data_IF_959576215431
#
_entry.id   IF_959576215431
#
_cell.length_a   1.000
_cell.length_b   1.000
_cell.length_c   1.000
_cell.angle_alpha   90.00
_cell.angle_beta   90.00
_cell.angle_gamma   90.00
#
_symmetry.space_group_name_H-M   'P 1'
#
loop_
_entity.id
_entity.type
_entity.pdbx_description
1 polymer ?
#
# COMPACT_ATOMS: atom_id res chain seq x y z
N UNK A 1 9.40 2.35 -9.44
CA UNK A 1 8.51 1.86 -9.01
C UNK A 1 7.55 2.40 -8.92
N UNK A 2 6.51 1.73 -8.56
CA UNK A 2 4.88 1.90 -9.12
C UNK A 2 4.02 1.57 -7.70
N UNK A 3 3.51 2.54 -7.11
CA UNK A 3 2.82 3.03 -5.96
C UNK A 3 1.10 2.56 -6.45
N UNK A 4 0.42 2.20 -5.61
CA UNK A 4 -1.01 1.67 -5.78
C UNK A 4 -1.40 1.86 -4.27
N UNK A 5 -2.08 3.26 -4.13
CA UNK A 5 -3.51 3.42 -3.13
C UNK A 5 -4.73 3.10 -3.98
N UNK A 6 -5.25 2.42 -3.29
CA UNK A 6 -6.45 1.26 -3.74
C UNK A 6 -7.48 1.81 -3.20
N UNK A 7 -8.18 2.61 -1.71
CA UNK A 7 -8.91 3.29 -1.51
C UNK A 7 -8.95 4.58 -0.42
N UNK A 8 -8.71 5.07 -0.93
CA UNK A 8 -8.04 6.19 -0.09
C UNK A 8 -9.81 7.30 0.50
N UNK A 9 -10.96 6.96 0.09
CA UNK A 9 -11.86 7.41 0.44
C UNK A 9 -12.26 6.95 1.57
N UNK A 10 -11.91 5.77 1.89
CA UNK A 10 -12.10 4.81 3.32
C UNK A 10 -11.16 5.71 4.59
N UNK A 11 -10.17 6.98 4.69
CA UNK A 11 -9.68 7.51 5.41
C UNK A 11 -10.47 9.00 5.08
N UNK A 12 -10.72 9.67 6.46
CA UNK A 12 -10.70 10.61 6.97
C UNK A 12 -10.90 12.08 6.51
N UNK A 13 -10.98 12.53 5.55
CA UNK A 13 -10.56 14.22 5.04
C UNK A 13 -9.79 13.73 3.54
N UNK A 14 -9.15 14.85 3.25
CA UNK A 14 -8.44 14.43 2.09
C UNK A 14 -6.60 13.99 2.47
N UNK A 15 -6.08 13.01 1.98
CA UNK A 15 -5.24 12.12 1.62
C UNK A 15 -4.44 13.16 0.83
N UNK A 16 -3.53 13.27 1.53
CA UNK A 16 -2.01 14.05 0.84
C UNK A 16 -0.53 13.40 1.33
N UNK A 17 -0.75 12.41 0.27
CA UNK A 17 0.54 11.71 0.77
C UNK A 17 2.13 11.95 0.56
N UNK A 18 3.14 12.41 0.92
CA UNK A 18 4.00 13.31 0.49
C UNK A 18 5.39 12.41 -0.15
N UNK A 19 6.19 12.93 -0.99
CA UNK A 19 6.59 12.28 -1.68
C UNK A 19 7.96 11.21 -1.18
N UNK A 20 8.24 10.33 -2.34
CA UNK A 20 9.05 9.12 -1.64
C UNK A 20 10.14 9.67 -2.07
N UNK A 21 11.12 9.11 -1.58
CA UNK A 21 12.47 9.46 -1.19
C UNK A 21 13.64 8.91 -2.77
N UNK A 22 13.02 8.83 -3.59
CA UNK A 22 13.33 8.08 -4.76
C UNK A 22 13.11 8.93 -6.33
N UNK A 23 14.20 8.80 -6.78
CA UNK A 23 14.31 9.69 -8.28
C UNK A 23 13.39 9.73 -9.13
N UNK A 24 12.49 8.21 -8.95
CA UNK A 24 11.65 7.93 -10.23
C UNK A 24 10.30 7.01 -9.39
N UNK A 25 9.10 7.39 -9.53
CA UNK A 25 8.32 6.68 -8.86
C UNK A 25 6.92 6.86 -9.84
N UNK A 26 6.01 6.02 -10.03
CA UNK A 26 4.31 6.54 -10.42
C UNK A 26 3.47 6.50 -8.99
N UNK A 27 2.52 7.12 -8.85
CA UNK A 27 1.75 7.34 -7.41
C UNK A 27 0.25 7.17 -8.65
N UNK A 28 -0.53 5.90 -8.03
CA UNK A 28 -1.90 5.94 -8.31
C UNK A 28 -2.64 5.65 -7.07
N UNK A 29 -3.55 6.94 -7.23
CA UNK A 29 -4.76 6.79 -6.10
C UNK A 29 -5.84 6.66 -5.96
N UNK A 30 -6.66 5.94 -5.47
CA UNK A 30 -7.78 6.03 -6.05
C UNK A 30 -8.92 5.94 -5.12
N UNK A 31 -10.13 6.71 -4.64
CA UNK A 31 -11.12 6.48 -3.99
C UNK A 31 -12.10 5.28 -3.15
N UNK A 32 -11.62 4.27 -4.28
CA UNK A 32 -12.04 3.36 -4.40
C UNK A 32 -11.88 2.66 -5.39
N UNK A 33 -11.48 0.99 -5.62
CA UNK A 33 -11.37 0.05 -6.13
C UNK A 33 -12.57 -0.83 -6.37
N UNK A 34 -12.87 -1.45 -6.99
CA UNK A 34 -13.88 -2.81 -7.66
C UNK A 34 -12.60 -3.91 -7.65
N UNK A 35 -12.80 -5.28 -7.21
CA UNK A 35 -11.74 -6.25 -7.78
C UNK A 35 -11.25 -6.26 -9.04
N UNK A 36 -11.92 -6.26 -9.84
CA UNK A 36 -11.72 -6.61 -11.27
C UNK A 36 -10.93 -5.31 -11.57
N UNK A 37 -11.53 -3.93 -11.35
CA UNK A 37 -10.09 -2.70 -11.50
C UNK A 37 -9.03 -2.92 -10.78
N UNK A 38 -9.05 -3.61 -9.60
CA UNK A 38 -7.93 -3.46 -8.65
C UNK A 38 -6.88 -4.87 -8.84
N UNK A 39 -7.40 -5.98 -10.00
CA UNK A 39 -6.55 -6.74 -10.82
C UNK A 39 -5.58 -5.81 -11.86
N UNK A 40 -6.45 -5.64 -12.56
CA UNK A 40 -6.49 -4.45 -13.81
C UNK A 40 -5.47 -3.53 -13.24
N UNK A 41 -5.38 -3.10 -12.39
CA UNK A 41 -4.45 -1.89 -11.77
C UNK A 41 -3.30 -2.14 -11.05
N UNK A 42 -3.59 -3.57 -10.32
CA UNK A 42 -2.10 -4.39 -9.67
C UNK A 42 -0.96 -4.93 -10.35
N UNK A 43 -1.11 -5.37 -11.07
CA UNK A 43 -0.20 -5.72 -12.08
C UNK A 43 1.07 -5.49 -12.48
N UNK A 44 0.88 -4.42 -12.26
CA UNK A 44 2.62 -3.50 -12.45
C UNK A 44 2.94 -2.82 -11.27
N UNK A 45 1.88 -3.23 -10.44
CA UNK A 45 2.58 -2.27 -8.71
C UNK A 45 3.54 -3.45 -8.47
N UNK A 46 4.43 -2.25 -7.59
CA UNK A 46 5.57 -2.87 -6.93
C UNK A 46 4.99 -2.89 -5.04
N UNK A 47 4.43 -1.74 -4.94
CA UNK A 47 3.86 -1.77 -3.63
C UNK A 47 2.26 -1.17 -3.50
N UNK A 48 1.93 -1.81 -2.73
CA UNK A 48 -0.02 -1.65 -2.73
C UNK A 48 -0.43 -1.11 -1.28
N UNK A 49 -1.03 -0.53 -0.99
CA UNK A 49 -1.85 0.61 0.14
C UNK A 49 -2.93 0.47 0.03
N UNK A 50 -3.51 0.19 1.29
CA UNK A 50 -5.10 -0.60 1.41
C UNK A 50 -5.09 -0.38 2.82
N UNK A 51 -6.62 0.50 2.76
CA UNK A 51 -7.20 0.36 3.98
C UNK A 51 -7.82 -0.42 4.69
N UNK A 52 -9.14 -0.66 3.60
CA UNK A 52 -9.56 -2.11 4.28
C UNK A 52 -10.10 -2.49 3.22
N UNK A 53 -9.81 -2.50 1.81
CA UNK A 53 -10.12 -2.90 0.36
C UNK A 53 -9.42 -4.51 0.72
N UNK A 54 -10.00 -5.80 0.32
CA UNK A 54 -9.69 -6.97 0.35
C UNK A 54 -7.94 -7.28 0.04
N UNK A 55 -7.65 -6.99 -0.05
CA UNK A 55 -5.92 -7.58 -0.74
C UNK A 55 -5.46 -9.72 -0.76
N UNK A 56 -6.59 -10.41 -1.68
CA UNK A 56 -6.86 -11.51 -1.45
C UNK A 56 -5.46 -12.02 -2.14
N UNK A 57 -5.41 -13.54 -2.01
CA UNK A 57 -4.57 -14.20 -2.84
C UNK A 57 -5.10 -13.88 -4.75
N UNK A 58 -6.07 -13.51 -4.93
CA UNK A 58 -6.49 -13.68 -6.80
C UNK A 58 -5.61 -12.14 -6.69
N UNK A 59 -5.59 -11.15 -6.01
CA UNK A 59 -4.84 -9.79 -6.24
C UNK A 59 -3.50 -10.12 -5.93
N UNK A 60 -3.10 -10.56 -5.34
CA UNK A 60 -2.06 -10.80 -4.62
C UNK A 60 -1.16 -11.66 -5.80
N UNK A 61 -1.74 -12.27 -6.64
CA UNK A 61 -1.32 -13.39 -7.43
C UNK A 61 -1.31 -12.61 -9.21
N UNK A 62 -2.26 -11.95 -9.28
CA UNK A 62 -2.46 -11.04 -10.47
C UNK A 62 -1.19 -9.74 -10.53
N UNK A 63 -0.57 -8.95 -9.32
CA UNK A 63 0.51 -8.23 -8.82
C UNK A 63 1.91 -9.18 -9.08
N UNK A 64 2.25 -9.33 -10.50
CA UNK A 64 3.45 -10.03 -10.74
C UNK A 64 4.55 -9.36 -10.17
N UNK A 65 4.58 -7.97 -10.31
CA UNK A 65 5.81 -7.31 -9.56
C UNK A 65 5.69 -6.80 -8.05
N UNK A 66 4.96 -7.04 -7.30
CA UNK A 66 4.47 -6.67 -6.04
C UNK A 66 5.62 -7.30 -4.98
N UNK A 67 5.99 -6.46 -4.23
CA UNK A 67 6.80 -6.65 -3.12
C UNK A 67 6.86 -6.22 -1.80
N UNK A 68 5.49 -5.84 -1.87
CA UNK A 68 5.37 -4.46 -0.13
C UNK A 68 3.95 -4.36 -0.46
N UNK A 69 3.08 -4.63 0.90
CA UNK A 69 1.95 -4.30 0.74
C UNK A 69 1.41 -3.30 2.11
N UNK A 70 1.00 -2.45 2.25
CA UNK A 70 1.07 -1.18 3.35
C UNK A 70 -0.80 -1.02 4.10
N UNK A 71 -1.22 -2.18 4.67
CA UNK A 71 -1.82 -1.29 5.45
C UNK A 71 -1.91 -0.15 5.83
N UNK A 72 -3.35 1.17 5.09
CA UNK A 72 -3.35 2.59 5.69
C UNK A 72 -4.13 2.37 6.99
N UNK A 73 -3.89 1.58 8.21
CA UNK A 73 -4.47 1.38 9.30
C UNK A 73 -3.63 0.58 10.82
N UNK A 74 -4.46 0.35 11.72
CA UNK A 74 -3.57 -0.58 12.56
C UNK A 74 -3.70 -2.34 12.40
N UNK A 75 -5.06 -2.25 11.27
CA UNK A 75 -5.82 -3.91 10.79
C UNK A 75 -5.15 -3.64 9.58
N UNK A 76 -4.24 -5.21 9.50
CA UNK A 76 -4.34 -6.00 8.33
C UNK A 76 -5.40 -6.81 8.27
N UNK A 77 -6.35 -7.29 8.80
CA UNK A 77 -6.71 -8.61 8.28
C UNK A 77 -7.72 -8.71 7.35
N UNK A 78 -7.45 -7.66 6.33
CA UNK A 78 -8.15 -7.64 4.94
C UNK A 78 -6.99 -8.19 3.81
N UNK A 79 -5.79 -8.81 4.56
CA UNK A 79 -4.68 -8.83 3.41
C UNK A 79 -4.09 -10.21 3.88
N UNK A 80 -4.22 -11.29 2.52
CA UNK A 80 -4.09 -12.54 3.01
C UNK A 80 -2.50 -12.34 2.82
N UNK A 81 -2.33 -13.13 4.71
CA UNK A 81 -0.90 -13.27 4.51
C UNK A 81 -0.27 -14.22 4.33
N UNK A 82 -1.15 -15.87 3.85
CA UNK A 82 -0.26 -16.57 3.72
C UNK A 82 0.38 -16.42 1.83
N UNK A 83 -1.14 -16.02 1.37
CA UNK A 83 -0.46 -16.02 -0.07
C UNK A 83 0.36 -14.65 -0.29
N UNK A 84 0.82 -14.20 0.40
CA UNK A 84 2.09 -12.68 0.70
C UNK A 84 3.01 -13.48 1.32
N UNK A 85 3.18 -14.17 2.47
CA UNK A 85 3.89 -15.06 2.76
C UNK A 85 4.89 -16.38 1.45
N UNK A 86 3.94 -16.20 0.81
CA UNK A 86 4.08 -18.19 -0.33
C UNK A 86 5.03 -17.34 -1.28
N UNK A 87 5.05 -15.80 -1.68
CA UNK A 87 5.48 -14.84 -2.72
C UNK A 87 6.32 -14.10 -2.06
N UNK A 88 7.08 -13.96 -0.81
CA UNK A 88 7.72 -13.20 0.10
C UNK A 88 7.78 -11.61 -0.42
N UNK A 89 6.38 -11.59 -0.13
CA UNK A 89 6.24 -10.31 0.02
C UNK A 89 5.57 -9.73 1.57
N UNK A 90 6.30 -8.59 1.67
CA UNK A 90 6.53 -7.90 3.02
C UNK A 90 5.15 -7.53 3.49
N UNK A 91 4.69 -7.12 3.97
CA UNK A 91 3.43 -6.88 4.91
C UNK A 91 3.44 -5.69 6.15
N UNK A 92 3.14 -4.90 5.54
CA UNK A 92 3.82 -3.69 7.03
C UNK A 92 1.81 -2.77 7.25
N UNK A 93 1.91 -2.01 8.29
CA UNK A 93 0.85 -1.62 8.78
C UNK A 93 1.30 -0.07 9.46
N UNK A 94 0.48 0.95 9.51
CA UNK A 94 0.64 1.83 10.24
C UNK A 94 -0.06 1.65 11.46
N UNK A 95 0.81 1.28 12.41
CA UNK A 95 0.15 0.50 13.98
C UNK A 95 -0.25 1.67 15.16
N UNK A 96 -1.03 1.30 16.15
CA UNK A 96 -1.87 1.99 16.48
C UNK A 96 -2.78 3.50 16.19
N UNK A 97 -2.92 3.36 15.21
CA UNK A 97 -3.99 4.67 14.06
C UNK A 97 -4.72 4.22 12.95
N UNK A 98 -6.05 4.86 13.18
CA UNK A 98 -6.89 4.53 12.10
C UNK A 98 -7.14 5.67 11.47
N UNK A 99 -7.39 5.42 10.26
CA UNK A 99 -8.20 7.40 9.60
C UNK A 99 -9.57 7.17 9.99
N UNK A 100 -9.95 7.53 11.00
CA UNK A 100 -11.10 7.57 11.50
C UNK A 100 -11.32 9.41 12.03
N UNK A 101 -10.31 10.11 11.80
CA UNK A 101 -10.02 11.71 11.96
C UNK A 101 -9.43 12.35 10.94
N UNK A 102 -8.99 13.23 10.03
CA UNK A 102 -8.19 13.94 9.38
C UNK A 102 -6.79 14.44 9.60
N UNK A 103 -6.73 14.58 11.23
CA UNK A 103 -5.49 14.60 11.97
C UNK A 103 -5.06 12.76 11.76
N UNK A 104 -5.26 11.67 11.76
CA UNK A 104 -4.98 10.64 11.75
C UNK A 104 -4.61 10.54 10.42
N UNK A 105 -5.48 10.96 9.04
CA UNK A 105 -5.52 10.26 8.23
C UNK A 105 -3.63 11.04 7.75
N UNK A 106 -3.79 12.28 8.25
CA UNK A 106 -2.03 12.44 7.46
C UNK A 106 -1.03 12.32 8.39
N UNK A 107 -1.33 11.65 9.65
CA UNK A 107 -0.47 10.99 10.25
C UNK A 107 -0.01 9.43 9.76
N UNK A 108 -1.19 8.96 9.13
CA UNK A 108 -0.65 7.44 8.13
C UNK A 108 -0.29 7.82 6.97
N UNK A 109 -0.81 8.95 5.97
CA UNK A 109 -0.37 9.41 4.85
C UNK A 109 1.34 9.76 5.06
N UNK A 110 1.78 9.97 6.15
CA UNK A 110 3.26 10.06 6.61
C UNK A 110 3.93 9.23 6.65
N UNK A 111 3.48 7.84 7.61
CA UNK A 111 3.75 6.89 8.32
C UNK A 111 3.83 5.99 7.09
N UNK A 112 3.30 6.02 5.95
CA UNK A 112 3.15 4.89 4.34
C UNK A 112 4.00 5.81 4.00
N UNK A 113 4.33 6.50 3.78
CA UNK A 113 5.63 7.41 2.90
C UNK A 113 6.65 6.67 3.48
N UNK A 114 7.17 6.79 5.04
CA UNK A 114 8.24 6.73 5.70
C UNK A 114 8.63 5.07 5.79
N UNK A 115 7.42 3.83 5.76
CA UNK A 115 7.71 3.15 5.75
C UNK A 115 8.10 2.26 4.29
N UNK A 116 7.80 3.12 3.19
CA UNK A 116 7.83 3.15 1.71
C UNK A 116 9.47 3.34 1.70
N UNK A 117 9.66 4.27 2.45
CA UNK A 117 11.48 5.07 2.40
C UNK A 117 12.35 4.15 3.32
N UNK A 118 11.57 3.58 4.03
CA UNK A 118 13.21 2.62 5.06
C UNK A 118 13.10 1.23 3.93
N UNK A 119 11.67 1.01 3.45
CA UNK A 119 11.46 -0.03 3.01
C UNK A 119 12.70 -0.36 1.58
N UNK A 120 12.17 0.78 0.98
CA UNK A 120 14.01 1.21 -0.57
C UNK A 120 15.33 0.96 0.36
N UNK A 121 15.40 2.01 1.41
CA UNK A 121 16.59 1.74 1.96
C UNK A 121 17.21 0.53 2.51
N UNK A 122 16.29 -0.45 2.70
CA UNK A 122 16.60 -1.35 3.20
C UNK A 122 17.08 -2.95 1.87
N UNK A 123 16.35 -2.62 0.65
CA UNK A 123 16.37 -3.07 -0.65
C UNK A 123 18.16 -3.08 -0.60
N UNK A 124 18.86 -4.13 -1.27
CA UNK A 124 20.05 -4.45 -1.40
C UNK A 124 20.41 -3.02 -2.71
N UNK A 125 21.47 -2.26 -2.83
CA UNK A 125 21.73 -1.67 -4.01
C UNK A 125 21.85 -2.09 -5.54
N UNK A 126 21.19 -1.76 -6.25
CA UNK A 126 21.62 -2.63 -7.80
C UNK A 126 23.44 -2.09 -7.66
N UNK A 127 24.31 -3.60 -7.61
CA UNK A 127 25.37 -3.96 -8.17
C UNK A 127 25.80 -3.63 -9.56
#
# INVERSE_FOLDING_TARGET
>A
MNILMVDSGQLTGDTDFPDVDINKYGWQQFVSLDLDELEERSWRSDVIVSTNTPINAQVINAACKLKLIIAAGDSTAHIDHDAAKARDIQIMNVADINGDTPQNTQLICNQVVEHINAWIKSLPSPG
#
